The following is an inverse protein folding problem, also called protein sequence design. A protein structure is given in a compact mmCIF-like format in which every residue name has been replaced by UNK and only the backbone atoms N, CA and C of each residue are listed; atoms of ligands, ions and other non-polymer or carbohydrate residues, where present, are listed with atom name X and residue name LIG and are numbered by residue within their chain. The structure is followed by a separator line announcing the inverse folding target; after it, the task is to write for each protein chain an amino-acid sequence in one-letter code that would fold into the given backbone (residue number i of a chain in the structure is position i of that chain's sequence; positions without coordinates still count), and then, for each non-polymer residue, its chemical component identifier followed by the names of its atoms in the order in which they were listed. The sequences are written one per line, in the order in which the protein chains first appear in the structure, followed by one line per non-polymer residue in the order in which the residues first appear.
data_IF_462315476094
#
_entry.id   IF_462315476094
#
_cell.length_a   1.000
_cell.length_b   1.000
_cell.length_c   1.000
_cell.angle_alpha   90.00
_cell.angle_beta   90.00
_cell.angle_gamma   90.00
#
_symmetry.space_group_name_H-M   'P 1'
#
loop_
_entity.id
_entity.type
_entity.pdbx_description
1 polymer ?
#
# COMPACT_ATOMS: atom_id res chain seq x y z
N UNK A 1 -24.20 -38.58 3.61
CA UNK A 1 -24.01 -38.30 4.52
C UNK A 1 -22.86 -37.14 4.57
N UNK A 2 -22.89 -35.74 4.90
CA UNK A 2 -21.89 -35.15 5.21
C UNK A 2 -21.50 -34.17 5.54
N UNK A 3 -20.32 -33.94 6.85
CA UNK A 3 -20.10 -33.57 8.37
C UNK A 3 -19.56 -32.63 7.79
N UNK A 4 -20.51 -30.85 7.83
CA UNK A 4 -19.59 -29.87 7.58
C UNK A 4 -19.09 -29.44 9.25
N UNK A 5 -17.84 -29.33 9.21
CA UNK A 5 -17.26 -29.05 9.88
C UNK A 5 -16.77 -27.33 10.64
N UNK A 6 -17.94 -26.50 10.92
CA UNK A 6 -17.79 -25.07 10.89
C UNK A 6 -17.07 -24.60 12.37
N UNK A 7 -15.61 -23.91 12.18
CA UNK A 7 -14.88 -23.91 13.27
C UNK A 7 -15.24 -22.54 13.22
N UNK A 8 -16.13 -21.96 14.50
CA UNK A 8 -16.53 -20.68 15.02
C UNK A 8 -15.76 -20.30 16.05
N UNK A 9 -14.33 -19.40 15.78
CA UNK A 9 -13.88 -18.79 16.31
C UNK A 9 -14.23 -17.56 16.85
N UNK A 10 -14.35 -17.74 18.38
CA UNK A 10 -14.97 -16.33 18.84
C UNK A 10 -14.09 -15.60 18.82
N UNK A 11 -14.51 -14.06 17.90
CA UNK A 11 -13.78 -12.56 17.88
C UNK A 11 -13.97 -11.86 19.40
N UNK A 12 -13.04 -12.10 20.17
CA UNK A 12 -12.83 -11.31 21.21
C UNK A 12 -12.67 -9.44 20.63
N UNK A 13 -13.75 -8.73 20.56
CA UNK A 13 -14.40 -7.73 20.37
C UNK A 13 -13.62 -6.73 21.89
N UNK A 14 -12.19 -5.99 21.27
CA UNK A 14 -11.56 -5.77 22.21
C UNK A 14 -11.74 -3.90 22.23
N UNK A 15 -12.58 -3.76 22.95
CA UNK A 15 -13.22 -2.05 23.18
C UNK A 15 -12.10 -1.19 23.06
N UNK A 16 -11.60 -0.88 22.12
CA UNK A 16 -10.83 0.29 21.22
C UNK A 16 -11.69 1.35 21.74
N UNK A 17 -11.29 2.05 22.81
CA UNK A 17 -11.54 3.66 22.62
C UNK A 17 -10.76 4.20 21.64
N UNK A 18 -11.76 5.40 20.63
CA UNK A 18 -11.48 5.87 19.53
C UNK A 18 -10.94 6.33 19.74
N UNK A 19 -9.55 6.45 19.68
CA UNK A 19 -8.20 7.34 19.25
C UNK A 19 -8.91 8.19 17.92
N UNK A 20 -9.03 9.82 18.22
CA UNK A 20 -9.38 10.09 17.26
C UNK A 20 -8.66 9.82 16.29
N UNK A 21 -9.10 9.72 15.01
CA UNK A 21 -8.35 9.80 13.51
C UNK A 21 -8.17 10.70 13.30
N UNK A 22 -6.19 11.14 12.80
CA UNK A 22 -5.91 12.57 12.64
C UNK A 22 -5.30 12.59 11.01
N UNK A 23 -5.83 13.19 9.94
CA UNK A 23 -5.36 13.09 8.70
C UNK A 23 -3.72 13.53 9.45
N UNK A 24 -2.86 12.68 8.37
CA UNK A 24 -1.26 13.92 7.84
C UNK A 24 -0.92 13.50 7.02
N UNK A 25 -0.02 14.29 6.66
CA UNK A 25 0.89 14.32 5.27
C UNK A 25 2.47 14.24 5.80
N UNK A 26 2.72 12.96 4.29
CA UNK A 26 3.84 12.24 5.34
C UNK A 26 5.35 12.35 4.06
N UNK A 27 6.37 12.06 3.96
CA UNK A 27 6.78 11.67 2.90
C UNK A 27 8.07 10.84 3.40
N UNK A 28 7.55 9.36 3.21
CA UNK A 28 8.00 8.17 3.70
C UNK A 28 8.77 7.37 2.94
N UNK A 29 9.87 7.02 3.53
CA UNK A 29 10.70 5.88 2.67
C UNK A 29 10.79 4.85 2.87
N UNK A 30 10.54 4.32 0.92
CA UNK A 30 9.74 3.02 1.43
C UNK A 30 10.27 2.18 -0.09
N UNK A 31 10.31 0.81 0.10
CA UNK A 31 10.95 0.08 -1.38
C UNK A 31 9.87 -0.91 -1.60
N UNK A 32 9.39 -0.94 -2.55
CA UNK A 32 8.32 -2.19 -2.34
C UNK A 32 7.97 -2.38 -3.96
N UNK A 33 7.71 -3.85 -4.09
CA UNK A 33 7.50 -4.60 -6.15
C UNK A 33 5.52 -4.68 -5.67
N UNK A 34 4.96 -4.22 -6.98
CA UNK A 34 4.04 -4.54 -7.49
C UNK A 34 3.42 -5.40 -9.05
N UNK A 35 2.78 -6.06 -9.01
CA UNK A 35 2.65 -6.82 -10.00
C UNK A 35 0.93 -6.79 -10.78
N UNK A 36 1.24 -6.85 -12.00
CA UNK A 36 -0.48 -6.36 -12.63
C UNK A 36 -0.29 -7.66 -14.01
N UNK A 37 -1.36 -6.79 -14.76
CA UNK A 37 -1.25 -7.92 -16.00
C UNK A 37 -0.23 -7.38 -16.72
N UNK A 38 0.81 -8.69 -17.47
CA UNK A 38 2.01 -8.02 -18.10
C UNK A 38 2.68 -7.31 -17.67
N UNK A 39 2.65 -6.22 -16.51
CA UNK A 39 3.08 -5.54 -15.33
C UNK A 39 4.14 -6.06 -14.28
N UNK A 40 5.24 -5.49 -14.04
CA UNK A 40 6.09 -5.59 -12.74
C UNK A 40 6.53 -3.81 -12.77
N UNK A 41 6.30 -4.09 -11.36
CA UNK A 41 6.55 -2.45 -10.65
C UNK A 41 7.42 -2.71 -9.09
N UNK A 42 8.64 -2.09 -9.73
CA UNK A 42 9.44 -1.18 -8.34
C UNK A 42 9.18 -0.02 -7.72
N UNK A 43 8.66 -0.09 -6.81
CA UNK A 43 7.94 0.93 -6.15
C UNK A 43 8.74 2.16 -4.92
N UNK A 44 9.36 2.98 -5.28
CA UNK A 44 10.07 3.83 -4.03
C UNK A 44 8.55 4.81 -3.05
N UNK A 45 8.61 5.06 -2.05
CA UNK A 45 7.98 5.75 -1.45
C UNK A 45 8.07 7.45 -1.31
N UNK A 46 7.20 7.66 -1.77
CA UNK A 46 6.55 9.03 -2.26
C UNK A 46 5.80 9.87 -1.20
N UNK A 47 4.86 10.93 -1.52
CA UNK A 47 4.37 12.14 -0.79
C UNK A 47 3.37 11.19 -0.57
N UNK A 48 2.36 11.27 0.57
CA UNK A 48 0.96 10.43 1.03
C UNK A 48 0.26 10.78 2.16
N UNK A 49 -0.73 10.90 1.75
CA UNK A 49 -1.77 11.51 2.95
C UNK A 49 -2.33 10.65 3.69
N UNK A 50 -2.21 10.36 5.03
CA UNK A 50 -2.81 9.32 5.93
C UNK A 50 -3.79 9.92 6.57
N UNK A 51 -5.09 8.89 6.67
CA UNK A 51 -5.72 8.40 8.17
C UNK A 51 -4.94 7.57 9.06
N UNK A 52 -4.64 8.15 9.98
CA UNK A 52 -3.96 7.36 11.40
C UNK A 52 -4.87 6.55 12.17
N UNK A 53 -5.12 5.59 12.09
CA UNK A 53 -6.04 4.93 12.37
C UNK A 53 -5.50 4.50 14.09
N UNK A 54 -4.19 4.36 13.94
CA UNK A 54 -3.96 3.95 15.35
C UNK A 54 -1.70 4.09 15.02
N UNK A 55 -1.36 3.74 16.54
CA UNK A 55 0.26 4.04 16.43
C UNK A 55 0.35 3.12 15.16
N UNK A 56 0.07 2.14 14.83
CA UNK A 56 0.83 0.92 14.12
C UNK A 56 0.12 1.05 12.71
N UNK A 57 -1.12 1.40 12.46
CA UNK A 57 -2.22 1.18 11.14
C UNK A 57 -2.53 2.63 10.75
N UNK A 58 -2.21 2.78 9.45
CA UNK A 58 -1.78 4.31 8.95
C UNK A 58 -2.63 3.84 7.33
N UNK A 59 -3.59 4.29 6.65
CA UNK A 59 -4.17 4.04 5.61
C UNK A 59 -4.43 4.99 4.79
N UNK A 60 -4.21 5.43 3.93
CA UNK A 60 -3.81 6.83 2.83
C UNK A 60 -3.93 6.19 0.92
N UNK A 61 -3.15 7.15 0.35
CA UNK A 61 -2.88 7.49 -1.05
C UNK A 61 -1.86 8.15 -0.78
N UNK A 62 -1.06 7.20 -1.56
CA UNK A 62 0.29 8.38 -2.48
C UNK A 62 0.68 8.56 -3.54
N UNK A 63 1.48 8.83 -3.74
CA UNK A 63 2.39 8.99 -5.10
C UNK A 63 3.74 8.37 -4.98
N UNK A 64 3.89 7.10 -5.84
CA UNK A 64 4.79 6.22 -6.03
C UNK A 64 5.49 6.17 -7.09
N UNK A 65 6.64 6.94 -7.06
CA UNK A 65 7.70 7.21 -8.08
C UNK A 65 7.87 5.30 -8.47
N UNK A 66 8.31 4.94 -9.57
CA UNK A 66 7.85 3.89 -9.96
C UNK A 66 9.01 3.03 -11.18
N UNK A 67 9.93 2.03 -10.76
CA UNK A 67 10.37 1.38 -12.49
C UNK A 67 9.62 0.40 -12.78
N UNK A 68 8.92 0.81 -13.94
CA UNK A 68 8.10 -0.31 -14.19
C UNK A 68 8.91 -1.32 -15.70
N UNK A 69 8.58 -2.69 -15.71
CA UNK A 69 8.05 -3.15 -17.00
C UNK A 69 6.62 -3.64 -17.47
N UNK A 70 6.50 -3.30 -18.77
CA UNK A 70 5.20 -3.47 -19.52
C UNK A 70 5.48 -4.25 -20.58
N UNK A 71 4.70 -5.02 -20.65
CA UNK A 71 4.80 -6.40 -22.41
C UNK A 71 6.79 -6.19 -22.61
N UNK A 72 7.68 -6.55 -21.66
CA UNK A 72 8.95 -6.61 -21.77
C UNK A 72 9.65 -5.33 -22.38
N UNK A 73 8.93 -4.37 -22.29
CA UNK A 73 9.76 -2.80 -22.31
C UNK A 73 9.88 -1.71 -20.67
N UNK A 74 10.80 -1.65 -20.43
CA UNK A 74 11.56 -1.27 -19.02
C UNK A 74 11.02 0.67 -18.99
N UNK A 75 9.90 1.24 -18.54
CA UNK A 75 10.11 2.73 -18.25
C UNK A 75 9.66 3.02 -17.01
N UNK A 76 9.66 4.54 -16.29
CA UNK A 76 9.74 4.99 -15.39
C UNK A 76 8.04 5.96 -15.18
N UNK A 77 6.72 5.76 -14.33
CA UNK A 77 5.94 6.43 -14.10
C UNK A 77 5.85 6.85 -12.53
N UNK A 78 5.10 7.60 -12.13
CA UNK A 78 4.40 8.18 -10.68
C UNK A 78 2.98 7.24 -11.21
N UNK A 79 3.12 6.28 -9.84
CA UNK A 79 2.00 6.00 -9.84
C UNK A 79 1.05 6.51 -8.39
N UNK A 80 -0.34 6.38 -8.48
CA UNK A 80 -1.52 6.85 -7.53
C UNK A 80 -1.98 5.82 -6.66
N UNK A 81 -1.32 5.32 -5.41
CA UNK A 81 -1.78 4.27 -4.76
C UNK A 81 -2.40 4.40 -3.82
N UNK A 82 -3.60 3.72 -3.18
CA UNK A 82 -3.98 3.66 -1.90
C UNK A 82 -3.01 2.70 -1.03
N UNK A 83 -3.13 2.54 -0.15
CA UNK A 83 -1.87 1.95 0.69
C UNK A 83 -2.17 2.28 1.89
N UNK A 84 -1.75 0.91 2.74
CA UNK A 84 -2.01 0.52 4.20
C UNK A 84 -0.90 0.19 4.30
N UNK A 85 -0.70 0.71 5.46
CA UNK A 85 0.91 1.00 6.50
C UNK A 85 0.54 0.34 7.21
N UNK A 86 1.08 -0.85 8.02
CA UNK A 86 1.19 -1.91 8.89
C UNK A 86 2.82 -1.72 9.72
N UNK A 87 3.14 -0.92 10.68
CA UNK A 87 4.40 -0.74 10.76
C UNK A 87 5.16 -0.21 10.06
N UNK A 88 6.13 -1.20 9.44
CA UNK A 88 6.98 -1.28 8.35
C UNK A 88 6.73 -2.20 7.06
N UNK A 89 5.75 -2.81 7.27
CA UNK A 89 5.17 -3.58 6.21
C UNK A 89 3.88 -2.39 5.28
N UNK A 90 4.00 -2.49 4.19
CA UNK A 90 3.47 -1.26 3.49
C UNK A 90 2.72 -2.63 2.58
N UNK A 91 1.44 -2.58 2.28
CA UNK A 91 -0.06 -3.19 1.10
C UNK A 91 -0.03 -1.66 0.32
N UNK A 92 0.06 -1.98 -1.23
CA UNK A 92 -0.10 -1.22 -2.21
C UNK A 92 -1.23 -1.33 -3.08
N UNK A 93 -1.71 -0.47 -3.59
CA UNK A 93 -2.67 -1.28 -5.26
C UNK A 93 -2.41 0.21 -5.98
N UNK A 94 -1.00 0.36 -6.78
CA UNK A 94 -0.52 1.20 -7.57
C UNK A 94 -1.72 1.30 -9.00
N UNK A 95 -2.21 2.56 -9.53
CA UNK A 95 -2.67 2.87 -10.37
C UNK A 95 -1.47 3.78 -11.29
N UNK A 96 -1.80 3.56 -12.52
CA UNK A 96 -0.71 4.08 -13.43
C UNK A 96 -1.62 4.48 -14.67
N UNK A 97 -1.36 5.43 -15.11
CA UNK A 97 -2.04 6.24 -16.50
C UNK A 97 -1.09 6.19 -17.69
N UNK A 98 -1.86 5.60 -18.82
CA UNK A 98 -0.78 5.32 -19.85
C UNK A 98 -1.28 6.74 -20.93
N UNK A 99 0.15 8.02 -20.95
CA UNK A 99 -0.57 8.85 -21.74
C UNK A 99 -0.58 8.48 -23.05
N UNK A 100 0.12 7.78 -23.51
CA UNK A 100 -0.16 6.93 -25.37
C UNK A 100 -1.98 7.05 -25.38
N UNK A 101 -2.76 5.83 -24.80
CA UNK A 101 -3.89 5.06 -24.92
C UNK A 101 -4.60 4.99 -24.03
N UNK A 102 -4.41 6.09 -22.89
CA UNK A 102 -5.67 6.60 -22.42
C UNK A 102 -6.29 5.55 -21.03
N UNK A 103 -5.18 4.35 -21.56
CA UNK A 103 -5.87 3.28 -20.56
C UNK A 103 -4.66 3.34 -18.98
N UNK A 104 -5.37 2.98 -18.16
CA UNK A 104 -5.09 2.37 -16.75
C UNK A 104 -4.38 1.20 -16.37
N UNK A 105 -3.50 1.27 -15.68
CA UNK A 105 -2.60 -0.10 -15.28
C UNK A 105 -3.02 -0.19 -13.70
N UNK A 106 -3.41 -1.01 -13.61
CA UNK A 106 -3.34 -1.30 -11.77
C UNK A 106 -2.72 -2.38 -11.51
N UNK A 107 -2.20 -2.75 -10.56
CA UNK A 107 -1.21 -3.29 -9.81
C UNK A 107 -1.31 -3.66 -8.02
N UNK A 108 -1.42 -4.53 -7.97
CA UNK A 108 -1.02 -4.93 -6.07
C UNK A 108 0.24 -5.40 -5.63
N UNK A 109 0.86 -4.86 -4.55
CA UNK A 109 2.42 -5.19 -4.29
C UNK A 109 2.42 -4.82 -2.47
N UNK A 110 3.52 -4.98 -2.33
CA UNK A 110 4.20 -5.38 -0.59
C UNK A 110 5.65 -4.44 -1.14
N UNK A 111 5.21 -3.24 0.25
CA UNK A 111 6.33 -2.83 0.31
C UNK A 111 6.53 -2.85 1.81
N UNK A 112 8.47 -2.41 2.06
CA UNK A 112 9.23 -2.08 3.26
C UNK A 112 9.34 -0.94 3.43
N UNK A 113 9.34 -0.25 4.56
CA UNK A 113 9.63 0.91 5.18
C UNK A 113 10.75 0.89 5.62
N UNK A 114 11.52 1.93 5.58
CA UNK A 114 12.62 2.16 6.01
C UNK A 114 13.19 3.06 7.23
N UNK A 115 12.22 3.72 7.84
CA UNK A 115 12.03 4.36 8.78
C UNK A 115 13.25 4.53 10.41
N UNK A 116 14.07 5.27 10.19
CA UNK A 116 14.46 5.06 11.76
C UNK A 116 13.84 5.51 12.73
N UNK A 117 13.40 4.50 13.38
CA UNK A 117 13.14 5.15 14.89
C UNK A 117 13.79 6.22 15.27
N UNK A 118 13.45 7.52 14.96
CA UNK A 118 14.32 8.80 16.26
C UNK A 118 13.88 7.66 17.96
N UNK A 119 14.47 7.45 18.63
CA UNK A 119 14.31 6.81 19.88
C UNK A 119 14.60 9.00 20.54
N UNK A 120 13.40 8.82 21.18
CA UNK A 120 13.01 9.48 21.90
C UNK A 120 14.37 9.91 22.38
#
# INVERSE_FOLDING_TARGET
MIVTFSLFYPVKSQDLKPEKSKPELSLEGMLGVSFGKDFYAMNVGGPALFLVINENVKVGIGALPSIYVLNGKTGARLGVSPRVDFKNLVLIAPFFHKDTSDEWIWSVGLGYKFHKKQAK
#
